data_IF_888253713232
#
_entry.id   IF_888253713232
#
_cell.length_a   1.000
_cell.length_b   1.000
_cell.length_c   1.000
_cell.angle_alpha   90.00
_cell.angle_beta   90.00
_cell.angle_gamma   90.00
#
_symmetry.space_group_name_H-M   'P 1'
#
loop_
_entity.id
_entity.type
_entity.pdbx_description
1 polymer ?
#
# COMPACT_ATOMS: atom_id res chain seq x y z
N UNK A 1 -43.02 3.11 -28.08
CA UNK A 1 -43.18 2.31 -27.78
C UNK A 1 -42.79 1.53 -28.93
N UNK A 2 -41.93 0.84 -28.86
CA UNK A 2 -41.36 -0.32 -29.85
C UNK A 2 -42.17 -1.53 -29.78
N UNK A 3 -42.58 -1.80 -30.39
CA UNK A 3 -43.66 -2.99 -30.78
C UNK A 3 -42.45 -4.19 -31.15
N UNK A 4 -41.83 -4.48 -30.44
CA UNK A 4 -41.01 -5.68 -31.06
C UNK A 4 -42.26 -6.98 -30.98
N UNK A 5 -42.39 -7.33 -32.34
CA UNK A 5 -43.10 -8.67 -32.23
C UNK A 5 -42.29 -9.83 -31.85
N UNK A 6 -43.20 -10.30 -31.57
CA UNK A 6 -42.28 -11.90 -30.97
C UNK A 6 -41.67 -12.72 -31.87
N UNK A 7 -40.43 -13.25 -32.00
CA UNK A 7 -40.01 -14.03 -33.06
C UNK A 7 -40.09 -15.48 -32.50
N UNK A 8 -41.39 -16.39 -32.59
CA UNK A 8 -41.57 -17.75 -32.37
C UNK A 8 -39.89 -18.42 -33.24
N UNK A 9 -39.43 -18.77 -32.37
CA UNK A 9 -38.33 -19.92 -33.11
C UNK A 9 -38.70 -21.52 -32.40
N UNK A 10 -38.85 -22.43 -33.28
CA UNK A 10 -38.98 -23.65 -32.74
C UNK A 10 -37.44 -24.42 -33.53
N UNK A 11 -37.25 -25.50 -31.96
CA UNK A 11 -36.01 -25.67 -31.75
C UNK A 11 -36.43 -27.46 -32.04
N UNK A 12 -35.39 -28.63 -32.08
CA UNK A 12 -35.78 -29.58 -32.23
C UNK A 12 -34.97 -30.22 -30.90
N UNK A 13 -35.71 -31.42 -29.86
CA UNK A 13 -34.81 -31.27 -28.49
C UNK A 13 -33.58 -31.53 -28.71
N UNK A 14 -32.66 -31.89 -29.34
CA UNK A 14 -31.35 -31.73 -29.60
C UNK A 14 -30.67 -30.15 -29.98
N UNK A 15 -31.31 -29.19 -30.46
CA UNK A 15 -30.76 -27.98 -30.52
C UNK A 15 -31.41 -27.37 -29.36
N UNK A 16 -32.15 -27.76 -28.44
CA UNK A 16 -32.28 -26.93 -27.00
C UNK A 16 -31.35 -27.35 -26.48
N UNK A 17 -31.08 -28.41 -26.04
CA UNK A 17 -30.15 -28.47 -25.71
C UNK A 17 -28.40 -28.54 -25.77
N UNK A 18 -27.94 -27.99 -27.04
CA UNK A 18 -26.96 -27.36 -27.70
C UNK A 18 -26.90 -25.69 -26.72
N UNK A 19 -28.28 -25.62 -27.39
CA UNK A 19 -28.29 -24.03 -26.69
C UNK A 19 -28.07 -23.92 -24.68
N UNK A 20 -28.62 -24.60 -24.71
CA UNK A 20 -28.91 -24.98 -23.31
C UNK A 20 -27.57 -24.41 -22.69
N UNK A 21 -26.50 -25.88 -23.19
CA UNK A 21 -25.26 -26.03 -22.71
C UNK A 21 -24.30 -24.29 -23.27
N UNK A 22 -24.38 -24.52 -24.51
CA UNK A 22 -23.64 -22.84 -24.72
C UNK A 22 -24.29 -21.82 -23.89
N UNK A 23 -25.47 -21.23 -23.64
CA UNK A 23 -26.11 -20.59 -22.58
C UNK A 23 -25.10 -20.60 -21.44
N UNK A 24 -25.24 -21.71 -20.87
CA UNK A 24 -24.44 -22.40 -19.85
C UNK A 24 -23.02 -21.86 -19.64
N UNK A 25 -22.23 -22.35 -20.67
CA UNK A 25 -20.80 -22.16 -20.80
C UNK A 25 -20.69 -20.77 -21.39
N UNK A 26 -21.25 -20.23 -21.86
CA UNK A 26 -20.89 -18.84 -21.91
C UNK A 26 -21.09 -17.58 -20.71
N UNK A 27 -22.46 -18.39 -20.00
CA UNK A 27 -22.71 -17.83 -18.11
C UNK A 27 -21.72 -17.87 -17.68
N UNK A 28 -21.21 -19.36 -17.45
CA UNK A 28 -20.08 -19.74 -16.57
C UNK A 28 -18.89 -19.16 -16.66
N UNK A 29 -18.14 -18.82 -18.17
CA UNK A 29 -17.33 -17.97 -18.53
C UNK A 29 -17.28 -16.67 -18.02
N UNK A 30 -18.54 -15.94 -18.38
CA UNK A 30 -18.48 -14.55 -18.22
C UNK A 30 -18.98 -13.93 -16.74
N UNK A 31 -19.24 -15.22 -15.64
CA UNK A 31 -18.80 -15.00 -14.48
C UNK A 31 -17.92 -15.27 -13.82
N UNK A 32 -16.58 -15.89 -14.35
CA UNK A 32 -15.13 -15.86 -13.90
C UNK A 32 -14.25 -14.63 -14.19
N UNK A 33 -15.14 -14.20 -15.25
CA UNK A 33 -14.23 -13.46 -16.13
C UNK A 33 -14.65 -11.98 -15.10
N UNK A 34 -16.17 -11.76 -15.05
CA UNK A 34 -16.53 -10.95 -13.76
C UNK A 34 -15.65 -10.88 -12.52
N UNK A 35 -16.03 -11.93 -11.64
CA UNK A 35 -15.41 -12.46 -10.61
C UNK A 35 -13.60 -12.08 -10.79
N UNK A 36 -12.93 -12.78 -11.67
CA UNK A 36 -11.71 -12.29 -11.82
C UNK A 36 -11.53 -10.70 -12.01
N UNK A 37 -12.24 -9.67 -12.67
CA UNK A 37 -11.85 -8.59 -12.61
C UNK A 37 -12.42 -7.81 -11.35
N UNK A 38 -13.19 -8.21 -10.31
CA UNK A 38 -13.54 -7.90 -9.27
C UNK A 38 -12.56 -8.30 -8.35
N UNK A 39 -11.82 -9.49 -8.21
CA UNK A 39 -10.79 -9.60 -7.44
C UNK A 39 -9.34 -8.49 -7.39
N UNK A 40 -9.27 -8.16 -8.99
CA UNK A 40 -8.00 -7.45 -9.38
C UNK A 40 -7.87 -6.38 -8.81
N UNK A 41 -9.78 -5.74 -9.43
CA UNK A 41 -9.86 -4.37 -8.45
C UNK A 41 -9.51 -4.27 -7.44
N UNK A 42 -10.40 -5.35 -5.86
CA UNK A 42 -10.35 -5.29 -4.95
C UNK A 42 -8.43 -5.07 -4.65
N UNK A 43 -7.77 -6.12 -5.08
CA UNK A 43 -6.31 -6.10 -4.84
C UNK A 43 -5.63 -4.98 -5.08
N UNK A 44 -6.09 -3.97 -6.07
CA UNK A 44 -5.31 -2.67 -6.87
C UNK A 44 -5.63 -1.64 -5.75
N UNK A 45 -6.99 -1.52 -5.24
CA UNK A 45 -7.94 -0.84 -4.46
C UNK A 45 -6.70 -0.78 -2.82
N UNK A 46 -6.43 -2.32 -2.46
CA UNK A 46 -5.89 -2.42 -1.17
C UNK A 46 -4.24 -2.40 -1.23
N UNK A 47 -3.76 -2.19 -2.47
CA UNK A 47 -2.58 -1.98 -2.93
C UNK A 47 -2.09 -0.32 -2.79
N UNK A 48 -2.51 0.27 -3.63
CA UNK A 48 -2.98 1.90 -3.41
C UNK A 48 -2.85 2.10 -1.93
N UNK A 49 -4.20 1.90 -1.33
CA UNK A 49 -4.18 2.68 0.09
C UNK A 49 -2.67 2.03 0.95
N UNK A 50 -2.32 0.66 0.75
CA UNK A 50 -0.99 1.08 1.33
C UNK A 50 -0.12 1.60 1.15
N UNK A 51 0.28 2.00 -0.03
CA UNK A 51 1.20 2.94 -0.61
C UNK A 51 0.67 4.45 0.17
N UNK A 52 -0.51 4.73 0.12
CA UNK A 52 -1.25 5.82 0.52
C UNK A 52 -0.63 6.01 2.17
N UNK A 53 -1.11 5.22 3.20
CA UNK A 53 -0.40 4.97 4.93
C UNK A 53 0.94 4.47 4.68
N UNK A 54 1.62 4.46 3.96
CA UNK A 54 3.29 4.41 4.11
C UNK A 54 3.49 5.86 3.95
N UNK A 55 2.64 6.57 2.73
CA UNK A 55 3.61 7.58 3.11
C UNK A 55 3.05 8.57 3.98
N UNK A 56 1.66 8.47 4.64
CA UNK A 56 1.26 9.26 5.46
C UNK A 56 2.33 8.82 6.77
N UNK A 57 2.43 7.77 7.00
CA UNK A 57 3.09 7.21 8.05
C UNK A 57 4.70 7.80 8.11
N UNK A 58 5.24 8.15 7.19
CA UNK A 58 6.38 8.65 6.64
C UNK A 58 7.00 10.02 7.15
N UNK A 59 5.18 10.64 6.37
CA UNK A 59 5.24 12.25 6.60
C UNK A 59 5.13 12.76 8.18
N UNK A 60 4.57 11.68 8.80
CA UNK A 60 4.23 11.72 10.27
C UNK A 60 5.14 11.79 11.43
N UNK A 61 6.23 11.01 10.33
CA UNK A 61 7.53 10.14 11.26
C UNK A 61 8.06 11.13 12.73
N UNK A 62 8.77 12.58 11.88
CA UNK A 62 9.49 13.33 12.89
C UNK A 62 8.17 13.45 13.96
N UNK A 63 6.90 13.92 13.59
CA UNK A 63 6.27 14.46 14.47
C UNK A 63 5.49 13.39 15.74
N UNK A 64 5.40 12.07 15.17
CA UNK A 64 5.18 10.59 15.94
C UNK A 64 6.23 10.67 17.10
N UNK A 65 7.71 10.44 16.35
CA UNK A 65 8.94 10.17 17.18
C UNK A 65 9.14 11.40 18.19
N UNK A 66 9.06 13.07 18.02
CA UNK A 66 8.65 13.64 19.27
C UNK A 66 7.71 13.55 20.30
N UNK A 67 6.29 12.68 20.13
CA UNK A 67 5.35 12.21 20.64
C UNK A 67 5.48 11.04 21.60
N UNK A 68 6.61 10.15 20.84
CA UNK A 68 6.80 8.92 21.74
C UNK A 68 8.11 9.31 22.47
N UNK A 69 8.91 10.26 22.55
CA UNK A 69 9.62 10.85 23.29
C UNK A 69 9.42 11.23 24.53
N UNK A 70 8.28 12.31 24.31
CA UNK A 70 7.72 12.87 25.62
C UNK A 70 6.48 11.83 26.44
N UNK A 71 6.74 10.61 25.91
CA UNK A 71 5.42 9.37 27.16
C UNK A 71 6.51 8.62 27.63
N UNK A 72 5.82 8.90 29.13
CA UNK A 72 6.77 7.79 29.94
C UNK A 72 5.75 6.00 29.54
N UNK A 73 6.73 5.33 28.48
CA UNK A 73 6.36 4.14 28.18
C UNK A 73 6.17 3.03 29.33
N UNK A 74 5.17 2.83 29.51
CA UNK A 74 4.83 1.58 30.38
C UNK A 74 4.76 0.45 29.32
N UNK A 75 5.75 -0.03 29.52
CA UNK A 75 6.37 -1.67 28.27
C UNK A 75 4.82 -2.92 28.53
N UNK A 76 4.37 -2.68 29.77
CA UNK A 76 3.14 -3.80 30.65
C UNK A 76 1.44 -3.93 29.94
N UNK A 77 1.37 -3.06 28.50
CA UNK A 77 -0.14 -3.17 28.23
C UNK A 77 0.29 -2.94 26.87
N UNK A 78 1.01 -4.10 26.68
CA UNK A 78 0.56 -4.12 25.13
C UNK A 78 -0.43 -5.16 24.20
N UNK A 79 -1.24 -4.61 24.38
CA UNK A 79 -2.75 -5.56 24.09
C UNK A 79 -2.95 -5.42 22.40
N UNK A 80 -2.05 -4.16 21.85
CA UNK A 80 -2.62 -4.35 20.52
C UNK A 80 -0.79 -4.43 19.92
N UNK A 81 -1.22 -5.34 18.62
CA UNK A 81 0.17 -4.87 17.67
C UNK A 81 0.54 -4.28 16.38
N UNK A 82 1.52 -3.92 16.04
CA UNK A 82 1.46 -3.31 14.92
C UNK A 82 0.73 -3.77 13.69
N UNK A 83 0.46 -4.94 13.62
CA UNK A 83 -0.37 -5.53 12.36
C UNK A 83 -1.56 -5.12 12.25
N UNK A 84 -2.46 -5.35 13.71
CA UNK A 84 -3.55 -4.70 14.50
C UNK A 84 -4.09 -3.09 13.96
N UNK A 85 -2.73 -2.48 14.44
CA UNK A 85 -2.76 -0.79 13.88
C UNK A 85 -2.65 -0.63 12.52
N UNK A 86 -2.40 -1.33 11.67
CA UNK A 86 -2.00 -0.78 10.50
C UNK A 86 -3.18 -1.78 9.73
N UNK A 87 -3.97 -2.77 10.29
CA UNK A 87 -5.20 -3.36 9.67
C UNK A 87 -6.23 -2.17 9.66
N UNK A 88 -6.35 -1.22 11.29
CA UNK A 88 -6.96 -0.64 11.53
C UNK A 88 -7.04 0.63 10.62
N UNK A 89 -6.00 1.17 9.89
CA UNK A 89 -5.61 1.87 8.96
C UNK A 89 -6.18 1.60 7.82
N UNK A 90 -6.51 0.71 7.29
CA UNK A 90 -6.88 0.26 5.51
C UNK A 90 -8.38 0.44 5.76
N UNK A 91 -9.32 0.31 6.67
CA UNK A 91 -10.38 0.75 7.26
C UNK A 91 -11.18 2.32 7.43
N UNK A 92 -9.96 2.93 7.22
CA UNK A 92 -10.55 4.43 7.72
C UNK A 92 -9.78 5.43 6.55
N UNK A 93 -10.38 6.22 5.98
CA UNK A 93 -10.29 7.23 4.72
C UNK A 93 -10.28 8.88 4.87
N UNK A 94 -10.06 8.66 6.06
CA UNK A 94 -9.79 10.27 6.52
C UNK A 94 -7.99 9.98 7.06
N UNK A 95 -7.38 10.73 6.67
CA UNK A 95 -5.67 10.69 6.61
C UNK A 95 -5.62 11.44 8.18
N UNK A 96 -6.53 12.82 8.71
CA UNK A 96 -5.93 13.39 10.16
C UNK A 96 -6.58 12.31 10.73
N UNK A 97 -7.90 11.32 10.84
CA UNK A 97 -8.44 10.67 11.88
C UNK A 97 -7.66 9.77 11.85
N UNK A 98 -6.61 8.51 11.25
CA UNK A 98 -5.61 8.02 11.61
C UNK A 98 -4.36 8.41 12.02
N UNK A 99 -4.13 9.90 11.70
CA UNK A 99 -2.87 10.32 12.62
C UNK A 99 -3.24 10.83 14.09
N UNK A 100 -4.31 11.06 13.94
CA UNK A 100 -5.38 11.35 15.18
C UNK A 100 -5.49 10.15 16.28
N UNK A 101 -5.94 9.45 16.02
CA UNK A 101 -5.52 7.84 16.23
C UNK A 101 -4.35 7.05 17.06
N UNK A 102 -3.46 7.54 16.37
CA UNK A 102 -1.99 6.74 16.45
C UNK A 102 -1.53 8.33 17.94
N UNK A 103 -1.29 9.32 17.56
CA UNK A 103 -1.04 10.52 18.45
C UNK A 103 -1.82 10.77 19.25
N UNK A 104 -3.02 10.04 19.63
CA UNK A 104 -3.61 9.95 21.24
C UNK A 104 -3.07 8.75 22.10
N UNK A 105 -2.63 8.19 21.34
CA UNK A 105 -2.06 6.25 22.00
C UNK A 105 -0.33 6.99 22.25
N UNK A 106 -0.13 6.85 23.52
CA UNK A 106 1.64 6.60 23.53
C UNK A 106 1.85 5.51 23.42
N UNK A 107 1.42 4.27 23.55
CA UNK A 107 1.18 2.98 22.94
C UNK A 107 1.41 2.83 21.57
N UNK A 108 0.23 3.30 21.03
CA UNK A 108 0.09 3.06 19.52
C UNK A 108 1.14 4.13 18.91
N UNK A 109 1.47 5.08 19.33
CA UNK A 109 2.47 5.70 18.75
C UNK A 109 3.80 5.01 18.32
N UNK A 110 4.26 4.13 19.92
CA UNK A 110 5.28 3.74 20.24
C UNK A 110 5.92 2.49 18.94
N UNK A 111 4.21 2.05 18.77
CA UNK A 111 4.37 0.16 18.23
C UNK A 111 4.73 0.59 17.02
N UNK A 112 3.93 1.50 16.10
CA UNK A 112 3.77 1.31 15.14
C UNK A 112 5.39 2.36 14.46
N UNK A 113 5.71 3.24 15.48
CA UNK A 113 7.36 3.99 15.18
C UNK A 113 8.23 2.97 15.27
N UNK A 114 8.36 1.84 16.12
CA UNK A 114 9.02 1.04 16.15
C UNK A 114 9.04 0.01 14.84
N UNK A 115 7.63 -0.41 14.94
CA UNK A 115 7.85 -1.01 13.48
C UNK A 115 7.98 -0.20 12.34
N UNK A 116 7.75 1.05 11.92
CA UNK A 116 8.42 1.18 11.02
C UNK A 116 9.62 1.55 10.94
N UNK A 117 10.47 1.79 12.20
CA UNK A 117 12.03 1.97 11.46
C UNK A 117 12.49 0.43 11.89
N UNK A 118 12.29 -0.27 12.70
CA UNK A 118 12.28 -1.60 11.80
C UNK A 118 12.37 -1.94 10.70
N UNK A 119 11.44 -1.51 10.03
CA UNK A 119 11.23 -1.94 8.02
C UNK A 119 11.99 -0.74 7.69
N UNK A 120 12.27 0.22 7.65
CA UNK A 120 13.44 1.07 7.37
C UNK A 120 14.83 0.26 7.41
N UNK A 121 15.52 0.63 8.17
CA UNK A 121 16.21 -0.63 9.30
C UNK A 121 16.79 -1.95 7.50
N UNK A 122 15.28 -2.92 8.01
CA UNK A 122 15.33 -3.86 6.97
C UNK A 122 15.64 -3.26 5.34
N UNK A 123 15.11 -2.44 5.05
CA UNK A 123 15.34 -1.59 3.70
C UNK A 123 16.33 -1.14 3.37
N UNK A 124 17.16 -0.65 4.43
CA UNK A 124 18.64 -0.36 4.48
C UNK A 124 19.76 -1.62 4.06
N UNK A 125 18.87 -2.63 5.28
CA UNK A 125 20.26 -3.51 4.61
C UNK A 125 19.63 -4.19 3.18
N UNK A 126 18.97 -4.42 2.68
CA UNK A 126 18.52 -4.65 1.88
C UNK A 126 19.67 -4.17 0.33
N UNK A 127 19.40 -2.49 0.28
CA UNK A 127 20.04 -1.92 -0.28
C UNK A 127 21.21 -1.98 -0.22
N UNK A 128 21.96 -2.29 0.79
CA UNK A 128 23.25 -2.50 1.02
C UNK A 128 23.76 -3.88 0.62
N UNK A 129 23.16 -4.80 0.35
CA UNK A 129 23.17 -6.23 0.12
C UNK A 129 22.99 -6.24 -1.10
N UNK A 130 22.66 -5.32 -2.33
CA UNK A 130 22.11 -5.54 -3.55
C UNK A 130 23.42 -4.94 -4.40
N UNK A 131 24.47 -4.37 -3.63
CA UNK A 131 25.86 -3.91 -4.22
C UNK A 131 25.11 -2.80 -5.71
N UNK A 132 24.44 -1.91 -5.44
CA UNK A 132 23.80 -1.13 -6.56
C UNK A 132 23.30 0.15 -5.87
N UNK A 133 23.85 0.64 -6.68
CA UNK A 133 24.32 2.26 -6.15
C UNK A 133 22.94 3.36 -6.61
N UNK A 134 22.04 2.62 -7.13
CA UNK A 134 20.49 2.87 -7.72
C UNK A 134 19.77 2.68 -6.28
N UNK A 135 19.48 1.75 -5.85
CA UNK A 135 18.60 1.15 -4.63
C UNK A 135 19.65 2.14 -3.54
N UNK A 136 21.15 2.38 -3.08
CA UNK A 136 21.56 2.92 -1.79
C UNK A 136 20.95 4.56 -2.43
N UNK A 137 20.66 5.15 -3.38
CA UNK A 137 20.41 6.28 -3.66
C UNK A 137 18.95 6.39 -3.30
N UNK A 138 18.11 5.36 -3.62
CA UNK A 138 16.58 5.24 -2.81
C UNK A 138 16.28 4.99 -2.08
N UNK A 139 17.06 4.38 -0.81
CA UNK A 139 17.43 4.25 0.49
C UNK A 139 17.58 6.47 1.24
N UNK A 140 18.78 6.85 0.71
CA UNK A 140 19.14 8.07 0.54
C UNK A 140 18.14 8.89 0.69
N UNK A 141 17.10 8.83 -0.07
CA UNK A 141 16.28 9.73 -0.80
C UNK A 141 14.90 9.68 0.42
N UNK A 142 14.73 8.27 0.58
CA UNK A 142 13.50 8.26 1.69
C UNK A 142 14.30 9.08 3.48
N UNK A 143 15.36 8.50 3.60
CA UNK A 143 16.10 8.57 4.64
C UNK A 143 16.05 9.82 4.77
N UNK A 144 16.54 10.98 4.20
CA UNK A 144 16.25 12.37 3.84
C UNK A 144 15.35 13.31 4.26
N UNK A 145 14.24 12.26 3.20
CA UNK A 145 13.50 13.47 3.43
C UNK A 145 12.37 13.24 4.01
N UNK A 146 12.53 12.19 5.46
CA UNK A 146 11.75 11.74 5.87
C UNK A 146 11.80 11.22 7.45
N UNK A 147 13.32 10.55 7.63
CA UNK A 147 13.56 9.84 8.77
C UNK A 147 14.75 11.06 9.15
N UNK A 148 15.69 11.36 8.62
CA UNK A 148 16.79 12.42 9.20
C UNK A 148 16.55 13.81 9.60
N UNK A 149 16.80 14.23 11.06
CA UNK A 149 16.76 15.45 11.13
C UNK A 149 17.09 16.54 10.78
N UNK A 150 18.50 16.79 9.75
CA UNK A 150 18.29 17.53 8.97
C UNK A 150 18.24 17.02 7.21
N UNK A 151 16.93 17.09 7.05
CA UNK A 151 15.98 16.95 6.12
C UNK A 151 16.31 17.99 4.95
N UNK A 152 17.13 17.34 3.81
CA UNK A 152 17.37 17.65 2.45
C UNK A 152 16.03 18.18 1.41
N UNK A 153 15.78 19.03 0.61
CA UNK A 153 14.69 19.31 0.04
C UNK A 153 15.31 18.47 -1.11
N UNK A 154 14.03 17.79 -2.17
CA UNK A 154 14.46 17.21 -3.07
C UNK A 154 15.68 17.71 -4.16
N UNK A 155 15.92 19.24 -4.22
CA UNK A 155 17.19 19.65 -4.94
C UNK A 155 18.29 19.48 -4.42
N UNK A 156 18.11 19.75 -3.36
CA UNK A 156 19.70 19.07 -2.55
C UNK A 156 19.89 17.84 -2.79
N UNK A 157 19.03 16.97 -2.85
CA UNK A 157 19.44 15.32 -2.93
C UNK A 157 19.75 15.02 -4.73
N UNK A 158 18.79 15.72 -5.49
CA UNK A 158 19.33 15.86 -6.73
C UNK A 158 20.54 15.96 -6.88
N UNK A 159 20.86 17.56 -6.17
CA UNK A 159 22.51 17.91 -6.44
C UNK A 159 23.16 17.25 -5.40
N UNK A 160 23.13 16.45 -4.28
CA UNK A 160 23.80 15.38 -4.31
C UNK A 160 24.10 14.14 -4.90
N UNK A 161 23.07 13.80 -5.62
CA UNK A 161 23.96 12.41 -6.34
C UNK A 161 23.78 12.91 -8.15
N UNK A 162 23.97 13.95 -8.29
CA UNK A 162 24.12 14.36 -9.32
C UNK A 162 22.98 13.96 -10.26
N UNK A 163 21.81 13.98 -10.26
CA UNK A 163 20.47 13.05 -11.06
C UNK A 163 19.32 14.37 -11.31
N UNK A 164 18.87 14.24 -12.07
CA UNK A 164 17.32 15.33 -12.58
C UNK A 164 16.15 15.15 -10.82
N UNK A 165 16.03 16.25 -10.95
CA UNK A 165 14.90 16.28 -9.81
C UNK A 165 13.94 15.32 -10.11
N UNK A 166 13.35 15.35 -11.67
CA UNK A 166 12.67 14.22 -12.01
C UNK A 166 12.79 12.85 -11.65
N UNK A 167 14.23 12.16 -12.05
CA UNK A 167 14.62 11.12 -10.78
C UNK A 167 14.47 10.95 -9.52
N UNK A 168 14.47 12.09 -8.81
CA UNK A 168 14.78 11.90 -7.16
C UNK A 168 13.02 11.44 -6.48
N UNK A 169 11.75 12.11 -7.51
CA UNK A 169 10.37 12.01 -7.49
C UNK A 169 10.07 10.44 -7.94
N UNK A 170 11.01 9.93 -8.73
CA UNK A 170 10.55 8.56 -8.85
C UNK A 170 11.23 7.61 -8.12
N UNK A 171 12.50 7.99 -7.94
CA UNK A 171 13.49 6.99 -6.64
C UNK A 171 12.40 6.98 -5.48
N UNK A 172 11.85 8.13 -4.87
CA UNK A 172 10.69 7.99 -3.86
C UNK A 172 9.52 7.57 -3.84
N UNK A 173 9.51 7.52 -5.26
CA UNK A 173 7.82 6.63 -5.61
C UNK A 173 8.68 4.89 -5.65
N UNK A 174 9.41 4.27 -6.09
CA UNK A 174 9.82 3.11 -5.33
C UNK A 174 10.43 2.56 -4.52
N UNK A 175 11.13 3.75 -3.72
CA UNK A 175 11.28 3.02 -2.12
C UNK A 175 9.93 3.23 -1.71
N UNK A 176 9.41 4.05 -1.44
CA UNK A 176 8.06 4.03 -0.67
C UNK A 176 6.96 2.29 -0.83
N UNK A 177 7.27 2.09 -2.73
CA UNK A 177 6.56 0.48 -3.29
C UNK A 177 7.43 -0.42 -2.24
N UNK A 178 8.38 -0.51 -2.44
CA UNK A 178 9.14 -1.06 -1.54
C UNK A 178 9.02 -1.22 -0.21
N UNK A 179 8.95 -0.08 0.62
CA UNK A 179 8.79 -0.23 2.08
C UNK A 179 7.06 -0.33 2.19
N UNK A 180 6.84 -0.03 1.60
CA UNK A 180 5.30 -0.83 1.98
C UNK A 180 4.60 -2.00 1.68
N UNK A 181 5.66 -2.79 0.89
CA UNK A 181 5.60 -4.17 1.15
C UNK A 181 6.34 -4.97 2.32
N UNK A 182 7.67 -4.29 3.10
CA UNK A 182 7.61 -4.25 4.07
C UNK A 182 7.24 -4.34 5.58
N UNK A 183 6.17 -2.77 5.43
CA UNK A 183 5.27 -2.56 6.52
C UNK A 183 3.95 -3.13 6.23
N UNK A 184 3.56 -3.36 5.34
CA UNK A 184 2.37 -4.43 5.47
C UNK A 184 2.49 -5.56 4.54
N UNK A 185 3.67 -6.32 4.74
CA UNK A 185 3.47 -7.49 4.33
C UNK A 185 3.53 -8.11 2.54
N UNK A 186 4.28 -8.52 2.41
CA UNK A 186 4.41 -9.18 0.85
C UNK A 186 2.98 -9.25 -0.43
N UNK A 187 1.94 -9.37 0.57
CA UNK A 187 0.72 -9.77 -0.26
C UNK A 187 0.45 -8.53 -1.53
N UNK A 188 1.37 -7.40 -1.30
CA UNK A 188 0.85 -6.24 -2.26
C UNK A 188 2.09 -6.69 -3.28
N UNK A 189 2.95 -7.06 -3.54
CA UNK A 189 3.96 -7.46 -4.69
C UNK A 189 3.41 -7.74 -6.02
N UNK A 190 1.98 -8.42 -5.93
CA UNK A 190 1.54 -9.45 -7.24
C UNK A 190 0.38 -8.24 -7.96
#
# INVERSE_FOLDING_TARGET
MDNKTPVLITLTPEEFEEFLNKAAEAGAKAGIEKYNNELKTAQKKRADKRLHNTKLLLRNYRALKLNSENSIFSRMQMEESAADILESMMGIYNDQVIVESIKNSATRTAIILTHVETMIGAYQVLCDKSDNEIDSRRYDVIYQLYISDDKLSRKELADKWSIDKSTTYNDEKIAIERLSALIFGIDGLN
#
